data_IF_420148848048
#
_entry.id   IF_420148848048
#
_cell.length_a   1.000
_cell.length_b   1.000
_cell.length_c   1.000
_cell.angle_alpha   90.00
_cell.angle_beta   90.00
_cell.angle_gamma   90.00
#
_symmetry.space_group_name_H-M   'P 1'
#
loop_
_entity.id
_entity.type
_entity.pdbx_description
1 polymer ?
#
# COMPACT_ATOMS: atom_id res chain seq x y z
N UNK A 1 30.62 9.35 5.17
CA UNK A 1 30.35 8.14 4.06
C UNK A 1 29.22 6.67 4.62
N UNK A 2 28.11 7.16 3.65
CA UNK A 2 27.23 6.19 3.84
C UNK A 2 27.63 5.06 2.47
N UNK A 3 27.23 3.68 3.16
CA UNK A 3 27.31 2.63 2.96
C UNK A 3 25.67 1.66 1.67
N UNK A 4 26.18 1.59 0.88
CA UNK A 4 25.06 1.59 -0.38
C UNK A 4 24.23 -0.23 0.67
N UNK A 5 24.41 -1.10 1.67
CA UNK A 5 23.96 -1.99 2.07
C UNK A 5 23.32 -1.86 2.98
N UNK A 6 22.86 -0.04 3.33
CA UNK A 6 21.58 -0.24 4.87
C UNK A 6 20.43 -0.32 3.58
N UNK A 7 20.09 -1.49 2.99
CA UNK A 7 19.21 -1.63 2.40
C UNK A 7 18.16 -1.15 3.30
N UNK A 8 16.96 -0.74 3.48
CA UNK A 8 15.76 -0.92 4.04
C UNK A 8 14.67 -2.19 3.63
N UNK A 9 15.23 -2.76 2.47
CA UNK A 9 14.72 -4.02 1.98
C UNK A 9 14.85 -5.20 2.55
N UNK A 10 16.23 -5.10 3.43
CA UNK A 10 16.45 -6.75 4.10
C UNK A 10 15.89 -6.30 5.42
N UNK A 11 15.91 -5.21 6.09
CA UNK A 11 15.19 -4.74 6.97
C UNK A 11 13.58 -5.70 7.38
N UNK A 12 12.59 -4.90 6.14
CA UNK A 12 11.48 -5.35 5.72
C UNK A 12 11.37 -6.55 5.57
N UNK A 13 12.14 -7.38 4.99
CA UNK A 13 12.85 -8.93 5.09
C UNK A 13 12.52 -9.96 6.36
N UNK A 14 13.43 -9.02 7.15
CA UNK A 14 13.81 -9.72 8.37
C UNK A 14 12.20 -9.40 9.37
N UNK A 15 11.18 -9.62 9.23
CA UNK A 15 10.48 -10.03 10.30
C UNK A 15 10.42 -9.68 11.92
N UNK A 16 11.15 -8.31 12.18
CA UNK A 16 10.86 -7.95 13.45
C UNK A 16 10.86 -6.32 13.46
N UNK A 17 10.73 -5.57 12.38
CA UNK A 17 10.62 -4.07 12.81
C UNK A 17 9.28 -3.60 12.03
N UNK A 18 8.64 -4.46 11.42
CA UNK A 18 7.45 -4.09 11.00
C UNK A 18 6.40 -3.25 11.53
N UNK A 19 6.22 -3.12 12.95
CA UNK A 19 5.86 -1.88 13.47
C UNK A 19 6.08 -0.62 13.25
N UNK A 20 7.39 -0.05 12.89
CA UNK A 20 8.17 0.74 12.96
C UNK A 20 7.38 1.34 11.49
N UNK A 21 7.23 0.80 10.61
CA UNK A 21 7.00 1.16 9.18
C UNK A 21 4.88 1.99 9.50
N UNK A 22 4.93 2.76 8.38
CA UNK A 22 3.62 2.98 8.53
C UNK A 22 3.02 2.12 7.13
N UNK A 23 1.63 1.77 7.60
CA UNK A 23 1.16 0.91 6.44
C UNK A 23 0.68 1.30 5.31
N UNK A 24 0.92 2.66 4.74
CA UNK A 24 0.82 2.98 3.12
C UNK A 24 2.27 3.25 2.51
N UNK A 25 3.13 3.21 3.31
CA UNK A 25 5.05 3.40 3.14
C UNK A 25 5.24 1.81 2.75
N UNK A 26 4.81 0.55 3.81
CA UNK A 26 5.44 -0.44 3.70
C UNK A 26 4.81 -1.25 2.30
N UNK A 27 3.49 -0.54 2.48
CA UNK A 27 2.36 -1.15 0.69
C UNK A 27 3.36 -0.88 -0.14
N UNK A 28 3.94 0.73 -0.62
CA UNK A 28 4.52 1.28 -1.54
C UNK A 28 5.96 0.39 -1.98
N UNK A 29 6.66 -0.14 -0.57
CA UNK A 29 7.74 -0.58 -0.59
C UNK A 29 7.57 -2.29 -0.74
N UNK A 30 6.81 -3.04 -0.27
CA UNK A 30 6.22 -4.42 -0.85
C UNK A 30 5.96 -4.30 -2.53
N UNK A 31 5.16 -3.26 -2.83
CA UNK A 31 5.06 -3.24 -4.69
C UNK A 31 6.15 -2.79 -5.42
N UNK A 32 7.35 -2.44 -4.60
CA UNK A 32 8.53 -2.16 -5.18
C UNK A 32 8.99 -3.19 -5.62
N UNK A 33 9.26 -4.17 -4.39
CA UNK A 33 9.74 -5.03 -4.22
C UNK A 33 9.31 -6.54 -5.12
N UNK A 34 7.93 -6.34 -5.30
CA UNK A 34 7.32 -7.10 -6.18
C UNK A 34 7.39 -7.08 -7.64
N UNK A 35 7.75 -5.66 -7.94
CA UNK A 35 7.99 -4.95 -9.78
C UNK A 35 7.06 -4.92 -9.93
N UNK A 36 5.77 -4.64 -9.26
CA UNK A 36 4.23 -4.56 -9.70
C UNK A 36 3.97 -2.72 -9.69
N UNK A 37 3.65 -3.08 -11.03
CA UNK A 37 3.14 -1.81 -11.48
C UNK A 37 1.43 -1.01 -11.24
N UNK A 38 1.40 -0.31 -10.08
CA UNK A 38 0.05 0.12 -9.41
C UNK A 38 -0.42 0.99 -10.14
N UNK A 39 0.19 1.68 -11.42
CA UNK A 39 -0.46 2.63 -12.11
C UNK A 39 -1.03 2.13 -13.42
N UNK A 40 -0.64 1.01 -13.82
CA UNK A 40 -1.42 0.08 -15.06
C UNK A 40 -2.07 -0.30 -14.86
N UNK A 41 -2.48 -1.45 -13.59
CA UNK A 41 -2.89 -1.99 -12.86
C UNK A 41 -4.08 -2.18 -11.57
N UNK A 42 -5.01 -1.21 -12.07
CA UNK A 42 -5.84 -0.54 -11.39
C UNK A 42 -6.84 -1.48 -11.01
N UNK A 43 -7.18 -2.65 -11.64
CA UNK A 43 -8.31 -3.65 -11.32
C UNK A 43 -7.15 -5.34 -11.10
N UNK A 44 -6.58 -5.60 -10.08
CA UNK A 44 -5.96 -7.07 -9.97
C UNK A 44 -7.24 -7.98 -10.20
N UNK A 45 -6.97 -8.66 -11.25
CA UNK A 45 -7.87 -10.37 -10.72
C UNK A 45 -7.49 -10.83 -9.17
N UNK A 46 -8.60 -11.21 -8.66
CA UNK A 46 -8.20 -11.83 -7.18
C UNK A 46 -6.80 -13.23 -6.85
N UNK A 47 -6.70 -13.34 -8.77
CA UNK A 47 -5.51 -14.16 -8.79
C UNK A 47 -3.85 -13.76 -8.54
N UNK A 48 -4.14 -12.50 -8.98
CA UNK A 48 -2.56 -11.70 -9.56
C UNK A 48 -2.37 -10.65 -8.39
N UNK A 49 -3.09 -10.55 -7.22
CA UNK A 49 -2.62 -9.93 -6.13
C UNK A 49 -2.26 -10.33 -5.09
N UNK A 50 -0.65 -10.20 -4.95
CA UNK A 50 0.44 -10.65 -4.45
C UNK A 50 0.36 -10.65 -2.79
N UNK A 51 -0.35 -9.00 -2.36
CA UNK A 51 -0.35 -8.57 -1.28
C UNK A 51 -1.83 -9.35 -0.88
N UNK A 52 -1.79 -9.61 0.25
CA UNK A 52 -3.08 -10.15 1.15
C UNK A 52 -3.10 -9.42 2.49
N UNK A 53 -4.22 -8.49 2.78
CA UNK A 53 -4.19 -7.84 4.02
C UNK A 53 -5.28 -8.22 5.15
N UNK A 54 -4.89 -8.93 6.51
CA UNK A 54 -5.62 -9.20 7.21
C UNK A 54 -5.79 -8.26 8.32
N UNK A 55 -7.40 -8.14 8.96
CA UNK A 55 -7.23 -7.23 10.24
C UNK A 55 -7.08 -8.41 11.62
N UNK A 56 -6.26 -7.92 12.64
CA UNK A 56 -6.06 -8.31 13.77
C UNK A 56 -7.33 -8.38 14.35
N UNK A 57 -7.79 -9.06 14.95
CA UNK A 57 -9.22 -9.32 16.27
C UNK A 57 -9.05 -9.30 18.01
N UNK A 58 -7.81 -8.98 17.74
CA UNK A 58 -7.43 -8.57 19.58
C UNK A 58 -7.98 -7.06 19.87
N UNK A 59 -8.95 -6.83 21.25
CA UNK A 59 -8.95 -6.15 21.61
C UNK A 59 -7.95 -4.86 22.24
N UNK A 60 -6.93 -5.13 22.08
CA UNK A 60 -5.92 -4.31 22.86
C UNK A 60 -5.53 -3.28 21.79
N UNK A 61 -5.51 -2.08 22.55
CA UNK A 61 -5.14 -1.02 21.42
C UNK A 61 -3.40 -0.97 20.97
N UNK A 62 -3.41 -1.44 19.54
CA UNK A 62 -1.42 -1.44 19.20
C UNK A 62 -1.13 -0.03 18.70
N UNK A 63 0.33 0.07 18.93
CA UNK A 63 0.84 1.17 18.79
C UNK A 63 1.18 1.82 17.20
N UNK A 64 1.03 0.70 16.82
CA UNK A 64 1.35 0.54 15.31
C UNK A 64 -0.04 -0.27 14.32
N UNK A 65 0.52 0.65 13.49
CA UNK A 65 -0.75 -0.16 12.31
C UNK A 65 -0.48 -0.99 11.58
N UNK A 66 0.94 -1.43 11.17
CA UNK A 66 1.39 -3.03 11.20
C UNK A 66 1.88 -3.82 11.83
N UNK A 67 1.23 -4.87 11.83
CA UNK A 67 1.97 -5.89 13.52
C UNK A 67 2.60 -6.93 12.91
N UNK A 68 2.25 -7.77 11.67
CA UNK A 68 3.11 -8.28 11.24
C UNK A 68 2.87 -8.46 9.72
N UNK A 69 4.54 -8.90 9.54
CA UNK A 69 4.44 -9.27 7.93
C UNK A 69 4.72 -10.64 7.76
N UNK A 70 3.71 -11.64 7.13
CA UNK A 70 3.80 -13.49 6.87
C UNK A 70 3.69 -13.43 5.20
N UNK A 71 3.88 -14.67 5.11
CA UNK A 71 4.15 -15.08 4.03
C UNK A 71 3.04 -16.84 3.88
N UNK A 72 2.18 -16.14 2.95
CA UNK A 72 1.55 -17.82 2.78
C UNK A 72 2.33 -18.51 2.26
N UNK A 73 1.39 -19.84 2.14
CA UNK A 73 1.99 -21.26 1.72
C UNK A 73 2.12 -21.18 0.21
N UNK A 74 1.05 -20.26 -0.43
CA UNK A 74 0.72 -19.79 -2.13
C UNK A 74 2.56 -18.80 -2.19
N UNK A 75 3.28 -18.34 -1.57
CA UNK A 75 3.98 -17.40 -1.60
C UNK A 75 3.91 -15.77 -1.46
N UNK A 76 2.03 -15.73 -1.00
CA UNK A 76 1.46 -14.38 -1.19
C UNK A 76 2.14 -14.01 0.18
N UNK A 77 2.34 -12.04 0.22
CA UNK A 77 2.63 -11.72 1.32
C UNK A 77 1.46 -11.24 2.30
N UNK A 78 1.12 -11.69 3.50
CA UNK A 78 -0.13 -11.62 4.23
C UNK A 78 0.36 -10.58 5.23
N UNK A 79 -0.38 -9.34 5.37
CA UNK A 79 0.11 -7.97 6.19
C UNK A 79 -1.28 -8.12 7.15
N UNK A 80 -0.51 -7.69 7.77
CA UNK A 80 -1.46 -8.16 9.36
C UNK A 80 -1.85 -6.68 10.44
N UNK A 81 -3.01 -6.14 10.07
CA UNK A 81 -3.03 -4.37 10.31
C UNK A 81 -3.83 -4.48 11.38
N UNK A 82 -3.53 -3.95 12.85
CA UNK A 82 -4.33 -3.35 13.36
C UNK A 82 -5.30 -2.28 13.40
N UNK A 83 -5.80 -1.32 11.73
CA UNK A 83 -6.69 -0.23 11.86
C UNK A 83 -7.38 -0.43 11.28
N UNK A 84 -8.87 0.09 10.62
CA UNK A 84 -9.77 -0.29 10.32
C UNK A 84 -10.25 -1.20 10.08
N UNK A 85 -10.59 -1.92 11.31
CA UNK A 85 -10.77 -3.93 11.43
C UNK A 85 -12.09 -3.29 11.57
N UNK A 86 -13.28 -4.32 11.40
CA UNK A 86 -14.46 -4.65 11.53
C UNK A 86 -14.58 -5.58 12.39
N UNK A 87 -13.82 -6.03 13.10
CA UNK A 87 -13.32 -6.60 14.06
C UNK A 87 -12.39 -6.02 15.03
N UNK A 88 -11.92 -6.13 16.48
CA UNK A 88 -10.67 -5.88 17.36
C UNK A 88 -11.77 -4.58 18.17
N UNK A 89 -10.43 -3.90 18.35
CA UNK A 89 -10.72 -2.79 19.21
C UNK A 89 -11.51 -1.61 18.65
N UNK A 90 -11.17 -1.29 17.38
CA UNK A 90 -11.83 -0.09 16.81
C UNK A 90 -13.30 -0.50 15.66
N UNK A 91 -13.76 -1.95 16.42
CA UNK A 91 -14.61 -1.70 15.41
C UNK A 91 -16.29 -1.54 15.79
N UNK A 92 -17.11 -0.80 15.04
CA UNK A 92 -18.34 -0.53 15.36
C UNK A 92 -19.38 -1.47 15.25
N UNK A 93 -19.00 -3.03 15.56
CA UNK A 93 -19.99 -3.70 16.05
C UNK A 93 -20.29 -4.29 16.79
N UNK A 94 -21.16 -4.84 17.55
CA UNK A 94 -21.56 -4.94 18.55
C UNK A 94 -20.90 -5.88 19.36
N UNK A 95 -20.61 -5.90 21.15
CA UNK A 95 -19.45 -6.40 21.53
C UNK A 95 -19.67 -8.08 21.50
N UNK A 96 -21.07 -8.91 21.44
CA UNK A 96 -21.55 -10.01 21.42
C UNK A 96 -20.65 -10.57 20.27
N UNK A 97 -20.41 -10.39 18.89
CA UNK A 97 -19.62 -10.80 17.98
C UNK A 97 -17.73 -9.86 18.23
N UNK A 98 -18.21 -9.37 18.83
CA UNK A 98 -16.16 -9.01 19.25
C UNK A 98 -15.45 -10.37 20.07
N UNK A 99 -16.26 -10.29 21.03
CA UNK A 99 -16.15 -11.15 21.98
C UNK A 99 -15.75 -12.91 21.55
N UNK A 100 -16.92 -13.42 20.71
CA UNK A 100 -16.99 -14.33 19.65
C UNK A 100 -15.52 -14.50 18.95
N UNK A 101 -15.37 -13.13 18.13
CA UNK A 101 -14.21 -13.29 17.21
C UNK A 101 -13.15 -12.72 17.50
N UNK A 102 -12.58 -12.39 19.06
CA UNK A 102 -11.16 -12.46 20.06
C UNK A 102 -11.35 -13.86 20.65
N UNK A 103 -12.30 -14.54 21.10
CA UNK A 103 -12.41 -16.07 21.62
C UNK A 103 -11.78 -16.86 20.62
N UNK A 104 -12.13 -16.74 19.28
CA UNK A 104 -11.66 -17.83 17.88
C UNK A 104 -10.66 -17.11 17.43
N UNK A 105 -10.31 -16.13 17.45
CA UNK A 105 -8.74 -15.58 17.03
C UNK A 105 -7.96 -16.30 17.96
N UNK A 106 -7.69 -16.21 19.36
CA UNK A 106 -7.29 -16.55 20.74
C UNK A 106 -7.13 -18.01 20.40
N UNK A 107 -7.94 -18.72 19.84
CA UNK A 107 -7.70 -20.13 19.69
C UNK A 107 -7.24 -20.51 18.21
N UNK A 108 -7.37 -19.78 17.21
CA UNK A 108 -6.56 -19.88 16.15
C UNK A 108 -7.81 -20.62 15.01
N UNK A 109 -9.26 -20.25 15.22
CA UNK A 109 -9.91 -20.98 14.59
C UNK A 109 -10.65 -19.77 13.82
N UNK A 110 -10.25 -19.25 13.41
CA UNK A 110 -11.16 -17.86 12.35
C UNK A 110 -12.11 -18.13 11.70
N UNK A 111 -13.46 -18.23 11.96
CA UNK A 111 -14.13 -18.75 10.96
C UNK A 111 -15.11 -17.22 10.24
N UNK A 112 -15.61 -16.59 11.31
CA UNK A 112 -16.09 -15.72 11.07
C UNK A 112 -14.76 -14.25 10.91
N UNK A 113 -13.88 -14.67 11.47
CA UNK A 113 -12.80 -13.48 10.96
C UNK A 113 -12.20 -13.71 9.47
N UNK A 114 -12.17 -15.04 8.93
CA UNK A 114 -11.75 -15.17 7.56
C UNK A 114 -12.53 -14.88 6.65
N UNK A 115 -14.06 -14.00 6.85
CA UNK A 115 -15.24 -13.75 6.31
C UNK A 115 -15.02 -12.61 6.10
N UNK A 116 -14.63 -11.73 7.37
CA UNK A 116 -14.61 -10.31 7.51
C UNK A 116 -13.33 -9.41 6.63
N UNK A 117 -12.77 -10.52 7.10
CA UNK A 117 -10.74 -10.26 6.22
C UNK A 117 -10.76 -10.19 4.62
N UNK A 118 -12.25 -10.82 4.10
CA UNK A 118 -12.06 -10.21 2.81
C UNK A 118 -12.89 -9.21 2.47
N UNK A 119 -13.85 -8.82 3.26
CA UNK A 119 -14.15 -7.34 3.31
C UNK A 119 -13.08 -6.44 3.56
N UNK A 120 -11.91 -6.41 4.75
CA UNK A 120 -10.83 -5.76 5.06
C UNK A 120 -9.91 -6.02 3.85
N UNK A 121 -9.83 -6.83 3.12
CA UNK A 121 -8.67 -6.91 1.91
C UNK A 121 -9.03 -6.15 1.37
N UNK A 122 -10.54 -6.34 0.58
CA UNK A 122 -10.88 -4.95 -0.18
C UNK A 122 -10.63 -3.69 0.23
N UNK A 123 -11.40 -3.38 1.23
CA UNK A 123 -11.56 -2.04 1.53
C UNK A 123 -9.87 -1.30 2.26
N UNK A 124 -9.14 -2.17 2.55
CA UNK A 124 -7.95 -1.69 2.77
C UNK A 124 -6.96 -1.16 1.35
N UNK A 125 -7.17 -1.72 0.09
CA UNK A 125 -6.69 -1.85 -1.05
C UNK A 125 -7.24 -0.80 -1.65
N UNK A 126 -8.62 -0.28 -1.65
CA UNK A 126 -9.37 0.98 -1.92
C UNK A 126 -8.56 1.64 -1.20
N UNK A 127 -8.55 1.96 0.04
CA UNK A 127 -7.79 2.95 1.06
C UNK A 127 -6.66 3.38 0.56
N UNK A 128 -5.86 2.23 0.32
CA UNK A 128 -4.18 2.53 -0.12
C UNK A 128 -4.48 3.19 -1.44
N UNK A 129 -5.12 2.68 -2.41
CA UNK A 129 -5.31 3.19 -3.95
C UNK A 129 -5.59 4.79 -3.64
N UNK A 130 -6.97 5.62 -2.51
CA UNK A 130 -7.57 6.54 -2.79
C UNK A 130 -6.47 7.38 -2.52
N UNK A 131 -5.59 6.89 -0.92
CA UNK A 131 -4.42 8.01 -0.20
C UNK A 131 -3.48 7.82 -1.59
N UNK A 132 -3.11 7.16 -2.76
CA UNK A 132 -1.48 7.16 -3.54
C UNK A 132 -2.66 8.33 -4.64
N UNK A 133 -3.96 8.47 -5.17
CA UNK A 133 -4.26 9.00 -6.06
C UNK A 133 -3.95 10.38 -5.87
N UNK A 134 -4.25 11.33 -4.31
CA UNK A 134 -4.01 12.34 -4.13
C UNK A 134 -2.37 12.88 -4.24
N UNK A 135 -1.40 11.80 -3.54
CA UNK A 135 -0.24 12.20 -3.11
C UNK A 135 0.49 12.09 -4.63
N UNK A 136 1.07 12.97 -5.42
CA UNK A 136 1.85 13.27 -6.86
C UNK A 136 3.28 12.36 -6.78
N UNK A 137 3.69 13.06 -5.35
CA UNK A 137 5.25 12.42 -5.13
C UNK A 137 5.15 10.84 -5.20
N UNK A 138 4.22 9.79 -5.12
CA UNK A 138 4.58 9.09 -4.90
C UNK A 138 4.38 7.94 -5.89
N UNK A 139 3.22 8.40 -7.09
CA UNK A 139 2.79 8.31 -8.10
C UNK A 139 3.53 8.89 -9.36
N UNK A 140 4.92 9.22 -9.16
CA UNK A 140 5.47 10.09 -10.04
C UNK A 140 6.87 8.88 -10.78
N UNK A 141 6.86 8.39 -11.73
CA UNK A 141 7.50 7.78 -12.55
C UNK A 141 8.44 8.85 -13.88
N UNK A 142 9.57 7.90 -13.79
CA UNK A 142 10.39 8.42 -14.55
C UNK A 142 10.15 8.90 -16.03
N UNK A 143 10.63 10.25 -16.39
CA UNK A 143 10.00 10.27 -17.72
C UNK A 143 8.11 10.95 -17.99
N UNK A 144 7.43 11.01 -16.52
CA UNK A 144 6.37 11.69 -16.58
C UNK A 144 5.20 10.84 -17.56
N UNK A 145 5.32 9.40 -17.36
CA UNK A 145 4.67 8.19 -18.06
C UNK A 145 3.57 8.03 -17.24
N UNK A 146 3.22 8.84 -16.16
CA UNK A 146 1.74 8.63 -14.97
C UNK A 146 0.85 9.54 -16.13
N UNK A 147 -0.22 8.50 -15.32
CA UNK A 147 -1.41 8.99 -15.66
C UNK A 147 -1.67 10.37 -15.16
N UNK A 148 -1.48 10.60 -14.12
CA UNK A 148 -1.60 12.57 -13.92
C UNK A 148 -0.89 13.23 -14.90
N UNK A 149 0.51 13.13 -15.02
CA UNK A 149 1.90 13.89 -15.88
C UNK A 149 1.02 13.68 -17.26
N UNK A 150 0.24 12.88 -17.57
CA UNK A 150 -0.06 12.85 -19.05
C UNK A 150 -1.15 13.78 -19.04
N UNK A 151 -2.26 13.66 -17.88
CA UNK A 151 -3.05 14.80 -18.01
C UNK A 151 -2.96 16.21 -17.71
N UNK A 152 -1.50 16.66 -17.24
CA UNK A 152 -1.24 17.60 -16.64
C UNK A 152 -0.38 18.27 -18.04
N UNK A 153 -0.18 17.30 -18.92
CA UNK A 153 0.96 17.43 -20.45
C UNK A 153 -0.49 18.41 -21.25
N UNK A 154 -1.32 17.30 -21.56
CA UNK A 154 -3.10 17.76 -22.03
C UNK A 154 -3.37 19.14 -21.90
N UNK A 155 -3.53 19.46 -20.37
CA UNK A 155 -4.06 20.80 -20.07
C UNK A 155 -2.80 21.80 -20.68
N UNK A 156 -1.11 21.88 -20.57
CA UNK A 156 -0.51 22.53 -21.26
C UNK A 156 -0.63 22.70 -23.04
N UNK A 157 -1.37 21.98 -23.64
CA UNK A 157 -1.35 21.68 -25.08
C UNK A 157 -0.21 20.96 -25.46
N UNK A 158 0.28 19.77 -24.93
CA UNK A 158 1.24 19.15 -25.21
C UNK A 158 0.75 17.77 -24.62
N UNK A 159 -0.73 17.62 -24.90
CA UNK A 159 -1.26 16.19 -24.75
C UNK A 159 -0.54 15.11 -26.17
N UNK A 160 -0.17 15.97 -27.01
CA UNK A 160 0.37 14.36 -28.50
C UNK A 160 1.35 14.31 -28.04
N UNK A 161 1.85 12.98 -28.26
CA UNK A 161 3.91 12.44 -28.17
C UNK A 161 4.06 12.55 -29.29
N UNK A 162 3.74 12.94 -29.99
CA UNK A 162 4.33 13.16 -31.19
C UNK A 162 5.02 15.03 -31.10
N UNK A 163 4.16 15.78 -30.33
CA UNK A 163 4.51 16.74 -30.35
C UNK A 163 5.23 17.18 -29.18
N UNK A 164 5.48 16.15 -27.99
CA UNK A 164 6.60 15.96 -26.97
C UNK A 164 7.72 15.58 -27.66
N UNK A 165 7.96 14.84 -27.81
CA UNK A 165 9.28 14.27 -28.83
C UNK A 165 9.73 15.31 -29.96
N UNK A 166 9.30 16.18 -30.14
CA UNK A 166 9.96 17.03 -31.01
C UNK A 166 10.56 17.96 -30.08
N UNK A 167 9.87 18.13 -28.99
CA UNK A 167 10.42 19.16 -27.59
C UNK A 167 11.86 18.60 -27.12
N UNK A 168 12.90 19.72 -27.13
CA UNK A 168 14.46 18.69 -26.54
C UNK A 168 14.31 19.15 -25.05
N UNK A 169 13.08 18.61 -24.39
CA UNK A 169 12.87 18.97 -22.98
C UNK A 169 13.15 17.71 -22.25
N UNK A 170 14.08 17.33 -21.34
CA UNK A 170 14.11 16.41 -20.87
C UNK A 170 12.99 16.02 -20.19
N UNK A 171 11.90 15.00 -19.67
CA UNK A 171 10.91 14.41 -20.05
C UNK A 171 10.47 14.72 -17.99
N UNK A 172 11.42 14.29 -17.53
CA UNK A 172 11.41 14.16 -15.99
C UNK A 172 11.78 15.87 -15.57
N UNK A 173 12.26 16.54 -16.21
CA UNK A 173 13.05 17.75 -15.01
C UNK A 173 12.16 18.86 -14.97
N UNK A 174 10.70 19.34 -15.74
CA UNK A 174 9.21 19.79 -15.39
C UNK A 174 8.96 19.59 -13.78
N UNK A 175 9.24 18.66 -13.83
CA UNK A 175 8.27 18.15 -12.26
C UNK A 175 9.01 18.39 -11.20
N UNK A 176 10.39 18.17 -11.36
CA UNK A 176 10.95 18.19 -10.01
C UNK A 176 11.81 19.70 -9.99
N UNK A 177 11.91 20.57 -10.57
CA UNK A 177 11.72 21.75 -10.23
C UNK A 177 10.73 22.97 -9.87
N UNK A 178 9.66 22.01 -9.46
CA UNK A 178 8.48 22.41 -8.45
C UNK A 178 8.75 22.50 -7.34
N UNK A 179 9.20 21.06 -6.53
CA UNK A 179 9.56 20.51 -5.52
C UNK A 179 10.76 20.99 -5.03
N UNK A 180 11.76 21.64 -5.75
CA UNK A 180 12.68 22.22 -5.37
C UNK A 180 13.05 23.40 -4.26
N UNK A 181 11.63 24.00 -4.83
CA UNK A 181 12.00 25.66 -4.66
C UNK A 181 10.59 25.75 -3.13
N UNK A 182 11.14 25.20 -1.77
CA UNK A 182 10.02 24.88 -0.84
C UNK A 182 10.42 24.21 0.39
N UNK A 183 11.58 25.41 0.86
CA UNK A 183 12.03 25.19 2.16
C UNK A 183 12.82 26.52 1.94
#
# INVERSE_FOLDING_TARGET
>A
MAGTDRSALDDVKFRQDASRFNFFQLVELLNQLEEVDLEQELDFRPDQERLRFRSTASIGFHPADVLRVGQDNQGRQELEVAFLGLHGSQSPMPGYYLEELAWEYAQGEQKLGVFLNFFHHRLLTLLHRAWRKYRYHVRFQNDGEDGFSRLMFALVGLGNDAVRDSLPVSRGCWVRCGVATGI
#
